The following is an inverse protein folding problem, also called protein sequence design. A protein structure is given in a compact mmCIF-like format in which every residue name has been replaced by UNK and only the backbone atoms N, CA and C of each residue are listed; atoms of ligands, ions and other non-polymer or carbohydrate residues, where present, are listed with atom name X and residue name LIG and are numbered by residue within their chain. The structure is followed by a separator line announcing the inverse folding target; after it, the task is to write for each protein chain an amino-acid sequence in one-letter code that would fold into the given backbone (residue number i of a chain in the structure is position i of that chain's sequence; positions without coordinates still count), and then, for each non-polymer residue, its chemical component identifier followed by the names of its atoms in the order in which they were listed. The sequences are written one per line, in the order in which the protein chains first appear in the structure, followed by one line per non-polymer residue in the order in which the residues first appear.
data_IF_618392178854
#
_entry.id   IF_618392178854
#
_cell.length_a   1.000
_cell.length_b   1.000
_cell.length_c   1.000
_cell.angle_alpha   90.00
_cell.angle_beta   90.00
_cell.angle_gamma   90.00
#
_symmetry.space_group_name_H-M   'P 1'
#
loop_
_entity.id
_entity.type
_entity.pdbx_description
1 polymer ?
#
# COMPACT_ATOMS: atom_id res chain seq x y z
N UNK A 1 -19.01 1.25 16.72
CA UNK A 1 -17.61 2.19 17.13
C UNK A 1 -16.94 2.67 15.51
N UNK A 2 -15.93 3.48 15.61
CA UNK A 2 -14.87 3.02 14.74
C UNK A 2 -13.41 3.47 15.42
N UNK A 3 -12.61 2.43 15.45
CA UNK A 3 -10.95 2.53 15.95
C UNK A 3 -10.83 2.91 14.25
N UNK A 4 -9.45 3.78 14.58
CA UNK A 4 -8.52 3.99 13.34
C UNK A 4 -9.00 5.29 12.78
N UNK A 5 -7.78 6.01 11.89
CA UNK A 5 -7.03 4.79 10.97
C UNK A 5 -5.63 4.41 11.67
N UNK A 6 -5.28 2.94 11.88
CA UNK A 6 -4.57 2.70 12.47
C UNK A 6 -3.18 2.54 11.09
N UNK A 7 -2.09 3.38 11.16
CA UNK A 7 -0.81 2.71 10.34
C UNK A 7 -0.10 2.22 10.76
N UNK A 8 -0.27 0.40 9.81
CA UNK A 8 0.69 -0.44 9.41
C UNK A 8 2.00 0.06 9.20
N UNK A 9 2.90 -0.44 9.81
CA UNK A 9 4.26 -0.72 8.86
C UNK A 9 4.35 -0.74 7.91
N UNK A 10 4.95 0.35 7.06
CA UNK A 10 5.70 0.48 5.65
C UNK A 10 6.25 -0.41 5.08
N UNK A 11 5.40 -1.15 3.73
CA UNK A 11 6.74 -1.94 3.59
C UNK A 11 7.60 -1.47 2.15
N UNK A 12 8.92 -1.96 2.73
CA UNK A 12 9.80 -0.78 1.76
C UNK A 12 10.32 -2.09 0.80
N UNK A 13 10.18 -2.27 -0.39
CA UNK A 13 10.78 -3.07 -1.97
C UNK A 13 12.09 -2.40 -2.03
N UNK A 14 13.16 -2.96 -2.24
CA UNK A 14 14.13 -2.24 -2.65
C UNK A 14 15.05 -3.39 -4.09
N UNK A 15 15.17 -3.00 -5.01
CA UNK A 15 15.48 -3.55 -6.12
C UNK A 15 16.88 -2.76 -6.72
N UNK A 16 18.43 -2.88 -6.12
CA UNK A 16 18.97 -2.18 -6.06
C UNK A 16 19.59 -3.26 -7.96
N UNK A 17 19.48 -2.09 -8.83
CA UNK A 17 20.29 -2.70 -10.18
C UNK A 17 21.14 -1.82 -10.71
N UNK A 18 21.95 -3.15 -11.42
CA UNK A 18 23.23 -2.79 -12.48
C UNK A 18 22.84 -0.75 -13.17
N UNK A 19 23.97 -0.27 -13.41
CA UNK A 19 23.26 0.53 -13.97
C UNK A 19 23.89 0.27 -16.03
N UNK A 20 25.22 -0.43 -15.72
CA UNK A 20 25.46 -0.69 -17.28
C UNK A 20 24.72 -1.92 -17.65
N UNK A 21 24.30 -2.27 -18.62
CA UNK A 21 23.75 -3.60 -19.30
C UNK A 21 25.01 -4.37 -19.78
N UNK A 22 26.02 -3.71 -20.04
CA UNK A 22 27.41 -4.91 -20.56
C UNK A 22 28.34 -5.57 -19.61
N UNK A 23 28.02 -4.27 -18.09
CA UNK A 23 28.64 -5.13 -17.02
C UNK A 23 30.55 -4.30 -16.99
N UNK A 24 30.94 -3.63 -18.15
CA UNK A 24 31.90 -3.25 -18.00
C UNK A 24 32.17 -1.87 -17.51
N UNK A 25 33.31 -1.30 -17.07
CA UNK A 25 33.53 -0.26 -16.76
C UNK A 25 33.00 0.30 -15.34
N UNK A 26 32.76 1.16 -14.68
CA UNK A 26 32.69 1.36 -13.20
C UNK A 26 31.08 0.99 -12.86
N UNK A 27 31.55 -0.17 -11.78
CA UNK A 27 30.26 -0.63 -11.04
C UNK A 27 29.54 0.58 -10.54
N UNK A 28 28.04 1.00 -10.89
CA UNK A 28 26.97 2.14 -10.98
C UNK A 28 26.19 1.32 -10.83
N UNK A 29 25.05 1.68 -8.87
CA UNK A 29 24.48 1.13 -8.90
C UNK A 29 22.87 1.84 -8.98
N UNK A 30 21.87 1.41 -9.50
CA UNK A 30 20.35 2.42 -9.11
C UNK A 30 19.75 1.76 -7.88
N UNK A 31 19.08 2.08 -6.75
CA UNK A 31 18.38 2.28 -5.59
C UNK A 31 17.19 2.26 -6.09
N UNK A 32 16.26 1.44 -6.65
CA UNK A 32 14.73 1.51 -6.77
C UNK A 32 14.30 1.12 -5.12
N UNK A 33 13.27 2.11 -4.98
CA UNK A 33 12.39 1.61 -3.78
C UNK A 33 11.07 1.78 -3.90
N UNK A 34 10.11 1.06 -3.69
CA UNK A 34 9.19 0.69 -3.92
C UNK A 34 8.12 0.80 -2.17
N UNK A 35 7.32 1.53 -2.43
CA UNK A 35 6.72 1.75 -1.01
C UNK A 35 5.45 1.74 -0.68
N UNK A 36 4.82 0.77 0.12
CA UNK A 36 3.48 0.35 0.48
C UNK A 36 3.12 0.68 1.36
N UNK A 37 1.76 1.84 2.06
CA UNK A 37 1.46 1.98 2.84
C UNK A 37 0.22 1.02 2.90
N UNK A 38 0.15 0.84 4.57
CA UNK A 38 -1.54 0.06 4.59
C UNK A 38 -2.27 1.10 5.42
N UNK A 39 -2.64 0.75 6.17
CA UNK A 39 -3.37 1.57 6.94
C UNK A 39 -4.95 0.46 7.61
N UNK A 40 -4.84 0.42 8.47
CA UNK A 40 -6.57 -0.50 9.35
C UNK A 40 -7.15 0.24 9.44
N UNK A 41 -8.55 0.06 9.23
CA UNK A 41 -10.23 0.66 10.20
C UNK A 41 -10.94 -0.44 10.31
N UNK A 42 -11.10 -0.24 11.71
CA UNK A 42 -11.84 -1.24 12.06
C UNK A 42 -12.96 -0.14 12.61
N UNK A 43 -13.93 -1.11 11.99
CA UNK A 43 -15.85 -0.33 12.03
C UNK A 43 -16.62 -1.71 12.67
N UNK A 44 -17.29 -1.66 13.70
CA UNK A 44 -18.60 -1.91 14.63
C UNK A 44 -19.47 -1.53 14.06
N UNK A 45 -20.28 -2.00 13.11
CA UNK A 45 -21.22 -1.60 12.15
C UNK A 45 -22.21 -2.26 11.62
N UNK A 46 -23.33 -2.24 11.16
CA UNK A 46 -24.49 -2.94 10.65
C UNK A 46 -24.39 -2.49 9.21
N UNK A 47 -24.76 -3.35 7.91
CA UNK A 47 -24.67 -3.26 6.72
C UNK A 47 -25.87 -2.45 5.98
N UNK A 48 -26.06 -1.75 6.60
CA UNK A 48 -26.32 -0.32 5.71
C UNK A 48 -25.59 1.03 5.93
N UNK A 49 -24.43 0.81 7.12
CA UNK A 49 -23.04 1.61 7.09
C UNK A 49 -22.32 1.36 6.06
N UNK A 50 -21.75 -0.08 5.79
CA UNK A 50 -20.60 -0.70 4.86
C UNK A 50 -21.30 -0.40 3.36
N UNK A 51 -22.40 -0.32 2.90
CA UNK A 51 -22.85 0.41 1.67
C UNK A 51 -22.72 1.48 1.19
N UNK A 52 -22.45 2.27 2.72
CA UNK A 52 -22.45 3.79 2.31
C UNK A 52 -20.77 3.73 1.86
N UNK A 53 -19.92 3.20 2.89
CA UNK A 53 -18.48 3.05 2.84
C UNK A 53 -17.70 2.57 1.39
N UNK A 54 -18.61 1.84 0.64
CA UNK A 54 -18.03 1.29 -0.58
C UNK A 54 -18.68 2.19 -1.62
N UNK A 55 -19.67 3.02 -1.50
CA UNK A 55 -19.87 4.50 -2.22
C UNK A 55 -18.87 5.61 -2.40
N UNK A 56 -17.68 5.37 -1.29
CA UNK A 56 -16.75 6.69 -1.43
C UNK A 56 -15.74 6.29 -2.42
N UNK A 57 -15.62 7.58 -3.33
CA UNK A 57 -14.46 7.55 -4.43
C UNK A 57 -13.47 7.49 -3.62
N UNK A 58 -12.65 6.14 -4.75
CA UNK A 58 -11.38 5.37 -4.49
C UNK A 58 -10.47 5.76 -5.48
N UNK A 59 -9.06 6.66 -4.95
CA UNK A 59 -8.75 6.77 -6.41
C UNK A 59 -8.05 5.25 -6.89
N UNK A 60 -7.76 5.24 -7.94
CA UNK A 60 -7.32 3.83 -8.71
C UNK A 60 -5.90 3.37 -8.47
N UNK A 61 -4.91 4.16 -7.73
CA UNK A 61 -3.80 3.51 -7.16
C UNK A 61 -3.90 2.92 -6.14
N UNK A 62 -5.08 3.37 -5.22
CA UNK A 62 -5.59 2.61 -3.73
C UNK A 62 -6.32 1.26 -3.69
N UNK A 63 -5.96 -0.07 -3.00
CA UNK A 63 -6.95 -0.85 -3.30
C UNK A 63 -7.11 -1.20 -1.79
N UNK A 64 -7.98 -1.20 -1.73
CA UNK A 64 -9.17 -1.24 -0.05
C UNK A 64 -9.85 -2.93 -0.25
N UNK A 65 -9.34 -3.72 0.63
CA UNK A 65 -9.74 -4.71 0.66
C UNK A 65 -10.72 -4.72 2.10
N UNK A 66 -11.89 -5.16 2.39
CA UNK A 66 -13.16 -5.34 3.42
C UNK A 66 -13.23 -7.49 3.89
N UNK A 67 -12.89 -7.10 4.96
CA UNK A 67 -13.09 -8.44 5.47
C UNK A 67 -14.18 -8.14 6.78
N UNK A 68 -15.16 -9.29 6.53
CA UNK A 68 -16.57 -9.18 7.27
C UNK A 68 -15.85 -10.43 8.28
N UNK A 69 -16.50 -10.24 9.94
CA UNK A 69 -15.93 -11.26 10.74
C UNK A 69 -16.85 -11.26 11.03
#
# INVERSE_FOLDING_TARGET
KMNGPVPLPTKRLRVPVLKAPSGEGTATWDRWEMRIHKRLIEIDSEERVMRRIMRIRVPEEVHVTIELI
#
